data_IF_338077987480
#
_entry.id   IF_338077987480
#
_cell.length_a   1.000
_cell.length_b   1.000
_cell.length_c   1.000
_cell.angle_alpha   90.00
_cell.angle_beta   90.00
_cell.angle_gamma   90.00
#
_symmetry.space_group_name_H-M   'P 1'
#
loop_
_entity.id
_entity.type
_entity.pdbx_description
1 polymer ?
#
# COMPACT_ATOMS: atom_id res chain seq x y z
N UNK A 1 -9.32 -7.24 9.35
CA UNK A 1 -9.20 -7.42 7.81
C UNK A 1 -8.62 -6.26 7.48
N UNK A 2 -7.34 -6.28 7.14
CA UNK A 2 -6.50 -5.09 7.10
C UNK A 2 -7.02 -4.20 5.66
N UNK A 3 -7.63 -3.16 5.34
CA UNK A 3 -8.03 -2.76 4.51
C UNK A 3 -6.90 -1.83 3.83
N UNK A 4 -6.63 -2.39 2.78
CA UNK A 4 -5.10 -1.64 1.91
C UNK A 4 -6.47 -0.84 0.84
N UNK A 5 -6.27 0.36 1.58
CA UNK A 5 -7.19 1.51 1.13
C UNK A 5 -5.95 1.77 -0.26
N UNK A 6 -4.99 1.96 -0.57
CA UNK A 6 -3.66 2.14 -1.40
C UNK A 6 -3.81 1.32 -2.48
N UNK A 7 -4.51 -0.15 -2.32
CA UNK A 7 -4.39 -1.24 -3.33
C UNK A 7 -6.02 -1.53 -3.42
N UNK A 8 -6.70 -0.05 -3.76
CA UNK A 8 -8.48 -0.09 -4.24
C UNK A 8 -8.83 0.90 -5.57
N UNK A 9 -9.37 0.53 -6.45
CA UNK A 9 -9.46 1.52 -7.61
C UNK A 9 -10.35 2.67 -7.14
N UNK A 10 -10.08 3.79 -7.56
CA UNK A 10 -10.99 4.67 -6.95
C UNK A 10 -12.16 5.17 -7.78
N UNK A 11 -12.02 4.10 -8.69
CA UNK A 11 -13.75 4.17 -9.71
C UNK A 11 -14.62 3.19 -9.58
N UNK A 12 -14.18 1.90 -8.87
CA UNK A 12 -14.75 0.48 -8.59
C UNK A 12 -14.99 0.46 -7.20
N UNK A 13 -14.45 0.74 -6.25
CA UNK A 13 -13.96 1.08 -4.91
C UNK A 13 -13.61 -0.66 -4.54
N UNK A 14 -13.27 -1.56 -5.27
CA UNK A 14 -12.87 -3.01 -5.28
C UNK A 14 -10.97 -2.79 -5.53
N UNK A 15 -10.76 -4.20 -4.90
CA UNK A 15 -9.54 -4.67 -4.95
C UNK A 15 -9.43 -4.42 -6.52
N UNK A 16 -7.56 -4.23 -7.20
CA UNK A 16 -7.17 -4.73 -8.30
C UNK A 16 -7.45 -5.73 -8.89
N UNK A 17 -7.82 -5.80 -10.17
CA UNK A 17 -7.69 -7.26 -10.73
C UNK A 17 -6.67 -6.77 -12.15
N UNK A 18 -6.81 -5.78 -12.75
CA UNK A 18 -6.01 -5.47 -14.05
C UNK A 18 -5.75 -4.56 -13.66
N UNK A 19 -5.08 -3.63 -12.71
CA UNK A 19 -4.09 -2.49 -12.36
C UNK A 19 -3.57 -1.72 -13.73
N UNK A 20 -4.12 -0.54 -14.01
CA UNK A 20 -3.13 -0.19 -15.27
C UNK A 20 -3.50 1.68 -14.55
N UNK A 21 -2.18 1.98 -14.84
CA UNK A 21 -1.96 3.57 -14.80
C UNK A 21 -2.04 4.05 -15.76
N UNK A 22 -2.75 5.30 -14.96
CA UNK A 22 -2.68 7.25 -16.31
C UNK A 22 -1.57 7.50 -16.52
N UNK A 23 -1.72 8.80 -17.69
CA UNK A 23 -0.82 9.52 -17.91
C UNK A 23 -1.41 10.71 -16.65
N UNK A 24 -2.10 10.90 -15.84
CA UNK A 24 -2.39 11.48 -14.43
C UNK A 24 -1.75 10.52 -13.32
N UNK A 25 -1.06 9.71 -13.44
CA UNK A 25 -0.13 8.92 -12.96
C UNK A 25 -0.74 8.13 -11.93
N UNK A 26 -2.46 7.83 -11.36
CA UNK A 26 -3.35 7.35 -10.80
C UNK A 26 -3.23 6.05 -11.48
N UNK A 27 -3.49 4.49 -10.70
CA UNK A 27 -3.43 3.76 -10.94
C UNK A 27 -5.49 3.43 -11.03
N UNK A 28 -5.72 2.47 -11.81
CA UNK A 28 -7.51 2.21 -12.30
C UNK A 28 -7.50 0.81 -12.41
N UNK A 29 -8.53 0.29 -12.21
CA UNK A 29 -9.22 -1.13 -12.67
C UNK A 29 -9.66 -0.98 -14.18
N UNK A 30 -8.57 -1.80 -15.40
CA UNK A 30 -8.60 -1.29 -16.29
C UNK A 30 -10.02 -0.81 -17.06
N UNK A 31 -10.77 -2.09 -16.77
CA UNK A 31 -12.79 -2.26 -17.66
C UNK A 31 -13.01 -0.99 -16.83
N UNK A 32 -13.12 -0.12 -15.78
CA UNK A 32 -13.66 1.09 -15.08
C UNK A 32 -13.05 2.56 -15.75
N UNK A 33 -11.77 2.35 -16.06
CA UNK A 33 -11.32 3.53 -16.68
C UNK A 33 -11.51 3.36 -18.03
N UNK A 34 -11.57 2.43 -18.80
CA UNK A 34 -11.90 2.26 -20.06
C UNK A 34 -12.97 2.69 -20.18
N UNK A 35 -14.02 2.32 -19.54
CA UNK A 35 -15.63 2.18 -19.44
C UNK A 35 -15.80 4.29 -19.65
N UNK A 36 -15.16 4.51 -18.39
CA UNK A 36 -15.03 6.17 -18.15
C UNK A 36 -14.63 7.17 -19.10
N UNK A 37 -13.31 6.74 -20.27
CA UNK A 37 -13.29 7.46 -20.84
C UNK A 37 -13.97 7.41 -22.08
N UNK A 38 -14.65 6.52 -22.47
CA UNK A 38 -15.16 6.05 -23.76
C UNK A 38 -16.54 7.48 -23.64
N UNK A 39 -16.85 7.85 -22.30
CA UNK A 39 -17.94 8.84 -21.99
C UNK A 39 -17.32 10.47 -21.81
N UNK A 40 -16.23 10.54 -21.08
CA UNK A 40 -15.31 11.59 -20.52
C UNK A 40 -14.26 11.97 -21.09
N UNK A 41 -13.48 11.27 -21.80
CA UNK A 41 -12.11 11.37 -22.29
C UNK A 41 -11.18 12.36 -21.23
N UNK A 42 -11.52 12.34 -19.97
CA UNK A 42 -10.33 13.17 -18.65
C UNK A 42 -10.10 12.04 -17.81
N UNK A 43 -9.13 12.05 -16.91
CA UNK A 43 -9.02 11.67 -15.76
C UNK A 43 -10.32 11.76 -15.03
N UNK A 44 -10.65 10.66 -13.87
CA UNK A 44 -11.62 10.51 -12.73
C UNK A 44 -11.18 11.35 -11.96
N UNK A 45 -9.85 11.52 -11.34
CA UNK A 45 -8.80 11.95 -10.41
C UNK A 45 -8.88 13.60 -10.47
N UNK A 46 -8.51 13.68 -11.78
CA UNK A 46 -7.70 14.81 -11.81
C UNK A 46 -8.48 16.15 -12.73
N UNK A 47 -9.42 15.55 -13.35
CA UNK A 47 -10.33 16.01 -14.58
C UNK A 47 -9.25 16.64 -15.71
N UNK A 48 -8.13 15.95 -15.76
CA UNK A 48 -7.27 16.92 -16.81
C UNK A 48 -7.77 15.68 -18.11
N UNK A 49 -7.44 16.00 -19.36
CA UNK A 49 -7.44 15.00 -20.71
C UNK A 49 -6.73 13.80 -20.72
N UNK A 50 -7.36 12.88 -20.93
CA UNK A 50 -7.17 11.29 -20.81
C UNK A 50 -7.40 10.42 -22.16
N UNK A 51 -6.65 10.00 -22.95
CA UNK A 51 -6.69 8.90 -23.76
C UNK A 51 -6.81 7.51 -23.10
N UNK A 52 -7.59 6.56 -23.80
CA UNK A 52 -7.05 5.49 -23.64
C UNK A 52 -6.25 4.72 -24.06
N UNK A 53 -5.60 5.00 -25.10
CA UNK A 53 -3.78 4.85 -25.42
C UNK A 53 -2.97 5.43 -24.74
N UNK A 54 -3.21 6.23 -23.73
CA UNK A 54 -2.70 6.47 -23.03
C UNK A 54 -1.82 5.54 -21.50
N UNK A 55 -3.36 4.86 -21.03
CA UNK A 55 -3.16 3.68 -20.49
C UNK A 55 -2.12 2.88 -20.36
N UNK A 56 -0.86 2.35 -19.14
CA UNK A 56 -0.37 1.24 -19.22
C UNK A 56 -0.44 0.53 -18.09
N UNK A 57 -0.13 -0.85 -18.74
CA UNK A 57 -0.20 -1.97 -17.31
C UNK A 57 0.84 -2.10 -16.24
N UNK A 58 0.00 -1.59 -14.98
CA UNK A 58 1.15 -1.69 -13.90
C UNK A 58 0.96 -3.01 -13.44
N UNK A 59 2.34 -3.87 -13.57
CA UNK A 59 2.41 -5.32 -13.24
C UNK A 59 3.23 -5.02 -11.76
N UNK A 60 3.59 -4.56 -11.27
CA UNK A 60 3.88 -3.76 -10.17
C UNK A 60 3.32 -3.89 -8.60
N UNK A 61 1.60 -3.25 -9.31
CA UNK A 61 0.90 -3.40 -8.35
C UNK A 61 0.15 -4.84 -8.44
N UNK A 62 0.11 -5.17 -9.64
CA UNK A 62 -0.58 -6.66 -10.02
C UNK A 62 -0.04 -7.67 -9.06
N UNK A 63 1.61 -7.89 -9.77
CA UNK A 63 2.32 -9.12 -8.40
C UNK A 63 2.41 -8.73 -6.88
N UNK A 64 2.37 -6.90 -6.39
CA UNK A 64 1.87 -7.15 -4.87
C UNK A 64 0.58 -7.72 -4.37
N UNK A 65 -0.66 -7.80 -5.19
CA UNK A 65 -1.51 -7.76 -5.25
C UNK A 65 -1.84 -9.12 -5.07
N UNK A 66 -1.49 -9.97 -6.03
CA UNK A 66 -1.03 -11.45 -6.33
C UNK A 66 -0.61 -12.28 -4.65
N UNK A 67 0.98 -11.61 -4.65
CA UNK A 67 1.94 -11.64 -3.25
C UNK A 67 1.09 -11.66 -1.73
N UNK A 68 0.59 -10.75 -1.72
CA UNK A 68 -0.95 -10.29 -0.83
C UNK A 68 -1.40 -11.86 -0.82
N UNK A 69 -2.26 -11.85 -1.44
CA UNK A 69 -3.06 -12.85 -1.78
C UNK A 69 -2.60 -14.44 -1.06
N UNK A 70 -1.65 -14.52 -1.83
CA UNK A 70 -0.82 -15.93 -1.60
C UNK A 70 -0.25 -15.78 -0.35
N UNK A 71 -0.24 -15.31 0.92
CA UNK A 71 0.28 -14.94 1.86
C UNK A 71 -1.04 -15.03 2.95
N UNK A 72 -1.72 -14.33 2.57
CA UNK A 72 -3.58 -14.73 3.30
C UNK A 72 -3.73 -16.09 2.95
N UNK A 73 -4.02 -16.62 1.88
CA UNK A 73 -4.18 -18.36 1.98
C UNK A 73 -3.50 -18.97 2.30
N UNK A 74 -2.02 -19.22 2.99
CA UNK A 74 -1.04 -19.91 3.56
C UNK A 74 -1.32 -19.65 5.49
N UNK A 75 -1.90 -18.52 5.85
CA UNK A 75 -1.82 -18.07 6.99
C UNK A 75 -3.37 -18.59 7.65
N UNK A 76 -3.90 -19.01 6.66
CA UNK A 76 -5.21 -19.74 7.63
C UNK A 76 -5.21 -21.57 7.68
N UNK A 77 -3.81 -22.33 7.34
CA UNK A 77 -3.91 -23.55 7.39
C UNK A 77 -2.74 -24.00 8.83
N UNK A 78 -3.09 -22.92 9.22
CA UNK A 78 -1.41 -23.29 10.38
C UNK A 78 -1.73 -22.57 12.20
N UNK A 79 -2.68 -22.48 12.83
CA UNK A 79 -2.44 -22.24 14.10
C UNK A 79 -2.72 -23.88 14.86
N UNK A 80 -1.69 -24.29 15.07
CA UNK A 80 -1.92 -25.17 15.91
C UNK A 80 -2.42 -25.15 17.26
N UNK A 81 -2.92 -25.19 17.47
CA UNK A 81 -3.61 -24.81 19.19
C UNK A 81 -3.15 -25.35 20.23
N UNK A 82 -1.77 -25.16 20.44
CA UNK A 82 -0.95 -25.61 21.49
C UNK A 82 0.21 -24.66 21.50
N UNK A 83 -0.39 -23.63 22.06
CA UNK A 83 1.02 -22.37 23.07
C UNK A 83 0.25 -22.66 24.59
N UNK A 84 0.89 -23.84 25.03
CA UNK A 84 1.24 -23.78 26.99
C UNK A 84 2.10 -22.23 26.78
N UNK A 85 2.02 -21.32 27.83
CA UNK A 85 2.43 -20.33 27.91
C UNK A 85 3.65 -20.52 28.75
N UNK A 86 4.94 -20.74 27.74
CA UNK A 86 6.20 -20.26 28.47
C UNK A 86 6.26 -19.75 28.94
N UNK A 87 6.38 -19.11 30.12
CA UNK A 87 6.65 -17.84 31.03
C UNK A 87 7.90 -17.63 30.37
N UNK A 88 8.41 -16.45 29.67
CA UNK A 88 9.65 -15.88 29.65
C UNK A 88 9.34 -14.91 30.90
N UNK A 89 10.62 -15.59 32.04
CA UNK A 89 11.55 -14.83 32.84
C UNK A 89 12.16 -13.64 32.04
N UNK A 90 11.97 -12.15 32.71
CA UNK A 90 12.55 -11.19 32.59
C UNK A 90 13.57 -10.99 32.68
N UNK A 91 14.74 -10.94 31.62
CA UNK A 91 16.08 -10.40 31.96
C UNK A 91 16.52 -9.09 30.91
N UNK A 92 15.64 -7.73 31.18
CA UNK A 92 15.88 -6.90 30.45
C UNK A 92 17.11 -6.38 31.16
N UNK A 93 18.29 -5.92 30.45
CA UNK A 93 19.30 -5.37 30.62
C UNK A 93 18.93 -3.84 31.13
N UNK A 94 19.71 -3.35 32.52
CA UNK A 94 19.74 -1.79 33.06
C UNK A 94 19.87 -1.06 31.42
N UNK A 95 19.27 0.38 31.77
CA UNK A 95 19.35 1.33 30.64
C UNK A 95 20.40 2.18 31.39
N UNK A 96 21.77 2.36 30.15
CA UNK A 96 22.53 3.61 30.63
C UNK A 96 22.36 4.92 31.02
N UNK A 97 22.50 5.25 31.70
CA UNK A 97 21.88 6.84 31.84
C UNK A 97 21.88 7.56 30.74
N UNK A 98 21.06 8.38 30.07
CA UNK A 98 21.49 9.59 29.15
C UNK A 98 22.21 10.45 29.59
N UNK A 99 23.42 10.82 28.86
CA UNK A 99 24.09 12.02 28.78
C UNK A 99 23.63 13.39 27.99
N UNK A 100 23.00 13.98 28.97
CA UNK A 100 22.94 15.08 28.21
C UNK A 100 23.49 15.80 26.90
N UNK A 101 23.32 16.36 25.71
CA UNK A 101 24.06 16.92 24.57
C UNK A 101 24.22 17.72 25.04
N UNK A 102 25.25 18.73 25.51
CA UNK A 102 25.42 20.08 25.63
C UNK A 102 24.94 20.99 24.19
N UNK A 103 24.19 22.05 24.75
CA UNK A 103 24.02 22.53 23.20
C UNK A 103 25.10 23.57 23.14
N UNK A 104 25.41 23.40 22.15
CA UNK A 104 26.18 24.12 21.44
C UNK A 104 25.70 25.84 21.10
N UNK A 105 25.96 26.94 21.39
CA UNK A 105 25.59 28.40 21.39
C UNK A 105 26.15 28.58 19.98
N UNK A 106 25.70 29.40 18.63
CA UNK A 106 26.50 29.53 17.77
C UNK A 106 26.13 31.16 17.67
N UNK A 107 27.18 31.36 18.19
CA UNK A 107 27.64 33.36 18.53
C UNK A 107 27.54 33.79 16.95
N UNK A 108 25.97 34.35 16.38
CA UNK A 108 26.85 35.22 15.20
C UNK A 108 27.57 36.46 15.13
N UNK A 109 28.37 36.67 14.53
CA UNK A 109 29.39 38.08 14.65
C UNK A 109 29.42 38.65 13.28
#
# INVERSE_FOLDING_TARGET
MENFKSLTCPITLARFIEPVIGSDYHIYERSAIEEWLQKHQTSPMTCQRMSIDSLRPNLAIKNLIDEISEITKTHQNSIPTDVTPQIISDRRPPIPPRQSSKSINLDFR
#
